data_IF_766345438711
#
_entry.id   IF_766345438711
#
_cell.length_a   1.000
_cell.length_b   1.000
_cell.length_c   1.000
_cell.angle_alpha   90.00
_cell.angle_beta   90.00
_cell.angle_gamma   90.00
#
_symmetry.space_group_name_H-M   'P 1'
#
loop_
_entity.id
_entity.type
_entity.pdbx_description
1 polymer ?
#
# COMPACT_ATOMS: atom_id res chain seq x y z
N UNK A 1 -2.43 19.22 2.01
CA UNK A 1 -1.79 17.78 1.26
C UNK A 1 -2.49 16.73 1.94
N UNK A 2 -3.14 15.61 1.25
CA UNK A 2 -3.56 14.22 1.47
C UNK A 2 -2.26 13.54 2.31
N UNK A 3 -2.55 13.16 3.89
CA UNK A 3 -2.17 12.46 4.81
C UNK A 3 -3.32 11.46 5.57
N UNK A 4 -2.75 10.07 5.17
CA UNK A 4 -3.25 9.07 6.09
C UNK A 4 -2.61 8.31 7.00
N UNK A 5 -2.50 8.04 8.31
CA UNK A 5 -2.21 7.40 9.15
C UNK A 5 -3.27 6.65 9.89
N UNK A 6 -2.86 5.47 9.83
CA UNK A 6 -3.80 4.97 10.78
C UNK A 6 -3.31 3.42 11.36
N UNK A 7 -3.66 2.83 12.71
CA UNK A 7 -2.91 2.03 13.12
C UNK A 7 -4.53 1.15 12.83
N UNK A 8 -3.78 -0.34 13.27
CA UNK A 8 -5.29 -1.45 12.97
C UNK A 8 -4.75 -2.73 13.59
N UNK A 9 -5.26 -3.34 14.76
CA UNK A 9 -5.31 -4.59 15.59
C UNK A 9 -5.41 -5.75 14.33
N UNK A 10 -4.84 -6.02 14.03
CA UNK A 10 -5.62 -7.40 13.26
C UNK A 10 -4.81 -8.84 14.02
N UNK A 11 -5.76 -10.07 13.61
CA UNK A 11 -5.60 -10.76 13.79
C UNK A 11 -4.70 -12.06 13.32
N UNK A 12 -3.80 -11.61 12.73
CA UNK A 12 -2.58 -12.23 12.07
C UNK A 12 -1.14 -11.85 12.37
N UNK A 13 -0.39 -12.78 12.25
CA UNK A 13 0.90 -12.23 12.47
C UNK A 13 1.89 -11.13 11.82
N UNK A 14 2.75 -11.05 12.26
CA UNK A 14 3.32 -10.34 11.65
C UNK A 14 4.48 -10.56 10.43
N UNK A 15 4.53 -11.68 10.78
CA UNK A 15 4.93 -12.35 9.17
C UNK A 15 3.80 -12.84 7.59
N UNK A 16 2.60 -12.69 8.54
CA UNK A 16 1.77 -13.40 7.01
C UNK A 16 1.19 -12.03 6.91
N UNK A 17 0.97 -10.87 7.58
CA UNK A 17 1.02 -9.50 7.14
C UNK A 17 2.03 -9.00 6.00
N UNK A 18 2.94 -8.96 6.75
CA UNK A 18 4.36 -9.04 5.91
C UNK A 18 4.26 -9.29 4.29
N UNK A 19 4.41 -10.99 4.90
CA UNK A 19 4.00 -11.37 3.01
C UNK A 19 3.19 -11.04 2.41
N UNK A 20 2.39 -10.70 2.81
CA UNK A 20 0.87 -10.23 1.96
C UNK A 20 0.93 -9.23 1.66
N UNK A 21 1.60 -7.95 2.11
CA UNK A 21 1.53 -6.92 1.40
C UNK A 21 3.33 -6.50 0.73
N UNK A 22 4.11 -7.45 0.80
CA UNK A 22 5.16 -7.60 0.05
C UNK A 22 5.04 -7.90 -1.45
N UNK A 23 3.53 -9.14 -1.52
CA UNK A 23 3.72 -9.78 -2.57
C UNK A 23 2.41 -8.54 -3.62
N UNK A 24 3.33 -8.23 -4.07
CA UNK A 24 2.87 -6.61 -4.82
C UNK A 24 2.17 -7.17 -6.54
N UNK A 25 2.18 -8.48 -6.51
CA UNK A 25 1.94 -9.09 -8.04
C UNK A 25 0.24 -9.45 -7.38
N UNK A 26 0.09 -9.50 -6.91
CA UNK A 26 -1.68 -10.10 -6.21
C UNK A 26 -2.33 -8.91 -6.11
N UNK A 27 -2.45 -7.79 -5.76
CA UNK A 27 -2.88 -6.96 -5.42
C UNK A 27 -3.94 -6.45 -6.61
N UNK A 28 -3.80 -6.59 -7.68
CA UNK A 28 -5.10 -6.77 -8.11
C UNK A 28 -6.20 -7.27 -8.61
N UNK A 29 -5.72 -8.38 -7.56
CA UNK A 29 -6.91 -9.58 -7.17
C UNK A 29 -7.82 -9.03 -6.09
N UNK A 30 -7.86 -8.41 -5.13
CA UNK A 30 -8.21 -7.81 -4.25
C UNK A 30 -8.31 -6.21 -3.54
N UNK A 31 -7.37 -5.22 -4.47
CA UNK A 31 -6.99 -4.30 -3.69
C UNK A 31 -8.05 -3.68 -4.90
N UNK A 32 -9.13 -2.76 -4.51
CA UNK A 32 -9.86 -2.14 -5.07
C UNK A 32 -8.81 -0.60 -6.03
N UNK A 33 -9.66 -0.07 -7.08
CA UNK A 33 -8.55 0.88 -7.95
C UNK A 33 -6.81 0.29 -8.33
N UNK A 34 -6.69 -0.98 -7.71
CA UNK A 34 -5.30 -1.53 -8.39
C UNK A 34 -5.93 -2.43 -9.81
N UNK A 35 -5.50 -1.70 -10.76
CA UNK A 35 -5.34 -2.55 -12.19
C UNK A 35 -4.77 -3.37 -12.58
N UNK A 36 -3.37 -3.17 -12.09
CA UNK A 36 -2.22 -4.18 -12.93
C UNK A 36 -0.92 -3.42 -11.67
N UNK A 37 -0.46 -4.79 -12.09
CA UNK A 37 1.05 -4.24 -10.82
C UNK A 37 2.04 -5.08 -12.02
N UNK A 38 3.15 -4.68 -12.09
CA UNK A 38 4.57 -5.44 -12.83
C UNK A 38 5.72 -5.34 -11.67
N UNK A 39 5.91 -6.33 -11.41
CA UNK A 39 7.44 -6.55 -10.52
C UNK A 39 9.00 -6.53 -11.30
N UNK A 40 9.45 -5.33 -11.65
CA UNK A 40 10.49 -5.46 -12.53
C UNK A 40 11.90 -5.87 -11.69
N UNK A 41 12.04 -5.78 -10.73
CA UNK A 41 13.40 -6.58 -9.94
C UNK A 41 13.04 -6.90 -8.55
N UNK A 42 13.21 -7.60 -7.97
CA UNK A 42 13.05 -8.21 -6.19
C UNK A 42 14.14 -9.09 -6.39
N UNK A 43 15.77 -8.32 -5.36
CA UNK A 43 16.52 -9.33 -4.73
C UNK A 43 16.15 -9.70 -3.28
N UNK A 44 14.94 -9.38 -3.01
CA UNK A 44 14.53 -10.27 -1.34
C UNK A 44 14.88 -8.81 -0.57
N UNK A 45 15.46 -7.95 -0.99
CA UNK A 45 15.81 -6.46 0.44
C UNK A 45 14.58 -5.57 -0.25
N UNK A 46 15.19 -5.33 -2.28
CA UNK A 46 14.58 -3.95 -2.67
C UNK A 46 13.77 -4.49 -3.89
N UNK A 47 12.60 -4.40 -4.07
CA UNK A 47 11.56 -4.33 -4.94
C UNK A 47 11.17 -3.01 -5.98
N UNK A 48 11.39 -3.34 -7.17
CA UNK A 48 10.91 -2.24 -8.28
C UNK A 48 9.94 -2.73 -8.61
N UNK A 49 8.90 -2.02 -8.81
CA UNK A 49 7.51 -2.19 -8.98
C UNK A 49 7.31 -1.01 -9.62
N UNK A 50 6.07 -1.44 -10.77
CA UNK A 50 4.67 -0.16 -11.61
C UNK A 50 3.80 -0.66 -10.99
N UNK A 51 2.87 0.02 -10.30
CA UNK A 51 1.70 0.33 -10.23
C UNK A 51 0.51 0.99 -10.86
N UNK A 52 -0.84 0.32 -11.52
CA UNK A 52 -1.48 1.15 -12.42
C UNK A 52 -2.73 1.07 -11.57
N UNK A 53 -3.38 2.65 -11.31
CA UNK A 53 -4.18 3.14 -10.43
C UNK A 53 -5.37 3.59 -11.47
N UNK A 54 -6.54 2.73 -11.36
CA UNK A 54 -8.01 3.11 -11.79
C UNK A 54 -8.81 4.14 -11.03
N UNK A 55 -9.17 5.46 -11.32
CA UNK A 55 -10.55 5.75 -10.82
C UNK A 55 -11.69 6.54 -11.69
N UNK A 56 -12.40 5.86 -12.01
CA UNK A 56 -13.66 6.11 -12.65
C UNK A 56 -12.86 6.01 -13.97
N UNK A 57 -12.85 7.60 -14.89
CA UNK A 57 -11.79 8.00 -15.96
C UNK A 57 -10.27 8.20 -15.78
N UNK A 58 -9.71 7.90 -14.66
CA UNK A 58 -8.51 7.85 -14.94
C UNK A 58 -7.91 7.06 -14.60
N UNK A 59 -7.11 6.62 -15.01
CA UNK A 59 -5.38 5.34 -14.85
C UNK A 59 -4.09 6.02 -14.94
N UNK A 60 -3.36 6.17 -13.84
CA UNK A 60 -2.36 6.17 -14.04
C UNK A 60 -1.48 5.34 -13.32
N UNK A 61 0.09 5.06 -14.16
CA UNK A 61 0.98 4.75 -13.73
C UNK A 61 1.99 4.90 -12.76
N UNK A 62 2.31 4.17 -11.55
CA UNK A 62 3.39 5.07 -10.75
C UNK A 62 4.69 3.71 -11.05
N UNK A 63 5.86 4.26 -10.97
CA UNK A 63 7.12 3.03 -10.52
C UNK A 63 7.12 3.57 -8.67
N UNK A 64 7.60 2.57 -8.20
CA UNK A 64 8.17 2.89 -7.16
C UNK A 64 9.79 1.38 -6.20
N UNK A 65 10.17 1.85 -5.52
CA UNK A 65 11.27 1.02 -4.87
C UNK A 65 10.84 0.85 -3.95
N UNK A 66 10.30 0.22 -3.52
CA UNK A 66 9.90 -1.20 -2.10
C UNK A 66 11.05 -1.79 -1.57
N UNK A 67 11.33 -0.77 -0.69
CA UNK A 67 11.98 -1.81 0.69
C UNK A 67 11.65 -2.63 1.89
N UNK A 68 12.42 -4.15 1.69
CA UNK A 68 11.19 -5.06 2.73
C UNK A 68 12.43 -5.22 3.93
N UNK A 69 12.08 -4.62 4.99
CA UNK A 69 12.77 -5.21 6.11
C UNK A 69 12.10 -6.09 6.83
N UNK A 70 12.00 -7.36 6.53
CA UNK A 70 11.59 -8.51 7.13
C UNK A 70 11.22 -8.48 9.06
N UNK A 71 10.33 -8.98 9.14
CA UNK A 71 9.05 -8.89 9.07
C UNK A 71 8.16 -7.32 9.78
N UNK A 72 8.63 -6.77 9.90
CA UNK A 72 8.28 -5.83 10.47
C UNK A 72 8.31 -4.39 9.88
N UNK A 73 8.76 -4.54 8.87
CA UNK A 73 8.78 -3.10 7.83
C UNK A 73 8.60 -3.18 6.62
N UNK A 74 7.88 -2.53 5.99
CA UNK A 74 8.24 -2.38 4.16
C UNK A 74 7.72 -0.48 4.03
N UNK A 75 8.93 0.07 3.58
CA UNK A 75 9.25 1.44 2.64
C UNK A 75 8.99 2.04 1.16
N UNK A 76 8.23 2.07 1.12
CA UNK A 76 8.00 2.78 -0.56
C UNK A 76 8.05 4.23 -0.99
N UNK A 77 9.46 3.42 -1.64
CA UNK A 77 9.87 5.22 -2.20
C UNK A 77 9.34 5.48 -3.74
N UNK A 78 8.52 7.18 -3.35
CA UNK A 78 8.50 7.13 -5.20
C UNK A 78 9.50 7.57 -5.88
N UNK A 79 9.19 6.67 -7.35
CA UNK A 79 10.31 6.96 -7.93
C UNK A 79 9.91 7.64 -9.70
N UNK A 80 8.92 7.74 -10.09
CA UNK A 80 8.37 8.11 -11.50
C UNK A 80 6.44 8.28 -11.37
N UNK A 81 6.08 8.90 -11.94
CA UNK A 81 4.83 9.17 -12.76
C UNK A 81 3.95 10.00 -11.94
N UNK A 82 2.71 10.35 -11.49
CA UNK A 82 1.84 11.62 -11.30
C UNK A 82 1.87 12.55 -10.25
N UNK A 83 2.82 11.89 -9.00
CA UNK A 83 2.99 12.50 -8.18
C UNK A 83 4.13 13.70 -8.49
N UNK A 84 4.09 14.62 -7.23
CA UNK A 84 4.91 15.57 -7.34
C UNK A 84 6.35 14.53 -5.90
N UNK A 85 5.67 13.83 -4.91
CA UNK A 85 5.78 12.93 -4.01
C UNK A 85 5.00 12.43 -3.19
N UNK A 86 5.57 11.00 -2.58
CA UNK A 86 4.70 9.79 -2.51
C UNK A 86 5.52 9.34 -1.72
N UNK A 87 5.13 9.08 -0.07
CA UNK A 87 5.51 8.28 0.98
C UNK A 87 4.94 7.59 1.79
N UNK A 88 5.38 6.39 1.52
CA UNK A 88 4.32 5.37 2.43
C UNK A 88 5.35 4.26 2.84
N UNK A 89 4.39 3.64 4.20
CA UNK A 89 5.11 3.22 5.06
C UNK A 89 4.54 2.28 5.75
N UNK A 90 4.72 0.80 6.08
CA UNK A 90 3.59 0.01 6.49
C UNK A 90 4.97 -0.68 7.37
N UNK A 91 3.92 -1.00 9.15
CA UNK A 91 5.02 -1.28 10.30
C UNK A 91 4.32 -2.56 10.47
N UNK A 92 4.82 -3.66 10.89
CA UNK A 92 4.13 -4.85 11.53
C UNK A 92 4.47 -5.42 13.15
N UNK A 93 3.38 -4.25 14.14
CA UNK A 93 4.01 -4.00 15.22
C UNK A 93 3.55 -5.65 16.23
N UNK A 94 4.38 -6.87 16.24
CA UNK A 94 3.89 -7.59 17.45
C UNK A 94 3.35 -7.50 18.54
N UNK A 95 2.22 -8.15 18.46
CA UNK A 95 1.30 -8.09 20.12
C UNK A 95 1.68 -9.25 20.94
N UNK A 96 1.35 -9.04 22.28
CA UNK A 96 1.72 -10.40 23.12
C UNK A 96 1.53 -11.89 22.71
N UNK A 97 0.09 -11.44 21.99
CA UNK A 97 -0.41 -12.76 21.72
C UNK A 97 -0.17 -13.57 20.43
N UNK A 98 1.06 -12.64 19.28
CA UNK A 98 1.35 -13.48 18.56
C UNK A 98 0.37 -12.61 17.11
N UNK A 99 -0.17 -11.84 17.59
CA UNK A 99 -0.85 -10.87 17.05
C UNK A 99 -0.30 -9.74 16.31
N UNK A 100 -0.62 -9.02 15.25
CA UNK A 100 -0.26 -7.60 14.42
C UNK A 100 -1.18 -6.32 15.04
N UNK A 101 -0.57 -5.22 15.46
CA UNK A 101 -1.02 -4.22 14.62
C UNK A 101 0.22 -3.44 13.67
N UNK A 102 -1.29 -3.16 12.59
CA UNK A 102 -0.36 -2.99 11.59
C UNK A 102 -0.77 -0.83 11.75
N UNK A 103 0.70 -0.77 11.61
CA UNK A 103 1.01 0.82 11.57
C UNK A 103 1.04 1.65 10.09
N UNK A 104 0.32 2.21 9.80
CA UNK A 104 0.12 2.44 8.20
C UNK A 104 -0.15 4.05 8.29
N UNK A 105 1.14 4.65 6.91
CA UNK A 105 0.90 5.97 6.71
C UNK A 105 1.26 6.06 5.31
N UNK A 106 0.73 7.32 4.66
CA UNK A 106 0.63 7.56 3.55
C UNK A 106 0.64 9.27 3.25
N UNK A 107 1.43 9.64 2.24
CA UNK A 107 1.38 11.09 2.21
C UNK A 107 2.19 11.33 0.78
N UNK A 108 1.20 12.56 0.02
CA UNK A 108 1.26 12.46 -0.84
C UNK A 108 0.36 13.88 -1.74
N UNK A 109 1.23 14.33 -2.89
CA UNK A 109 0.77 15.35 -3.65
C UNK A 109 0.91 15.26 -5.41
N UNK A 110 -0.29 15.33 -5.98
CA UNK A 110 -0.23 15.19 -7.40
C UNK A 110 0.55 16.20 -8.16
N UNK A 111 1.16 16.09 -9.34
CA UNK A 111 1.41 17.06 -9.68
C UNK A 111 0.25 18.11 -10.72
N UNK A 112 -0.60 16.95 -10.82
CA UNK A 112 -1.97 17.86 -11.84
C UNK A 112 -2.83 18.45 -10.37
N UNK A 113 -2.91 19.64 -10.65
CA UNK A 113 -3.68 20.39 -9.62
C UNK A 113 -5.24 20.01 -9.33
N UNK A 114 -5.56 19.40 -10.57
CA UNK A 114 -6.88 18.83 -11.01
C UNK A 114 -7.25 17.76 -10.12
N UNK A 115 -6.64 16.61 -10.45
CA UNK A 115 -6.43 15.44 -9.94
C UNK A 115 -5.98 15.22 -8.59
N UNK A 116 -5.39 16.53 -7.64
CA UNK A 116 -5.17 16.76 -6.12
C UNK A 116 -6.39 17.21 -5.70
N UNK A 117 -7.43 18.07 -6.56
CA UNK A 117 -8.42 18.45 -6.11
C UNK A 117 -9.46 17.28 -5.71
N UNK A 118 -9.49 16.58 -6.71
CA UNK A 118 -10.87 15.28 -6.96
C UNK A 118 -10.63 14.50 -6.22
N UNK A 119 -9.30 13.97 -5.41
CA UNK A 119 -9.08 12.65 -4.93
C UNK A 119 -8.41 13.45 -3.29
N UNK A 120 -8.33 14.38 -3.39
CA UNK A 120 -8.40 14.98 -1.84
C UNK A 120 -10.06 14.98 -1.37
N UNK A 121 -10.65 15.11 -1.89
CA UNK A 121 -12.10 15.08 -1.37
C UNK A 121 -12.41 13.78 -0.81
N UNK A 122 -11.72 12.70 -1.21
CA UNK A 122 -12.61 11.21 -1.30
C UNK A 122 -11.11 10.77 -0.59
N UNK A 123 -10.34 10.95 -0.09
CA UNK A 123 -8.76 11.09 0.02
C UNK A 123 -8.83 9.88 1.40
N UNK A 124 -9.49 10.35 2.55
CA UNK A 124 -9.37 9.07 3.79
C UNK A 124 -10.31 8.21 3.68
N UNK A 125 -11.60 8.14 2.74
CA UNK A 125 -12.53 7.00 2.55
C UNK A 125 -11.56 5.70 2.29
N UNK A 126 -10.87 6.18 0.85
CA UNK A 126 -10.10 5.45 -0.09
C UNK A 126 -9.56 4.54 0.42
N UNK A 127 -8.34 5.35 1.21
CA UNK A 127 -7.28 5.05 1.79
C UNK A 127 -8.35 3.90 3.43
N UNK A 128 -9.12 4.21 3.82
CA UNK A 128 -9.67 3.34 4.89
C UNK A 128 -10.18 2.06 3.92
N UNK A 129 -10.71 2.07 2.95
CA UNK A 129 -10.94 0.58 2.07
C UNK A 129 -10.31 0.19 1.57
N UNK A 130 -9.01 0.97 1.32
CA UNK A 130 -7.64 -0.13 0.89
C UNK A 130 -7.49 -0.96 1.93
N UNK A 131 -7.12 -0.28 3.02
CA UNK A 131 -6.50 -0.98 4.29
C UNK A 131 -7.43 -2.19 4.50
N UNK A 132 -8.59 -1.82 4.86
CA UNK A 132 -9.31 -2.97 5.30
C UNK A 132 -9.51 -4.34 3.87
N UNK A 133 -9.28 -3.40 2.78
CA UNK A 133 -9.24 -4.62 1.78
C UNK A 133 -7.97 -5.68 2.06
N UNK A 134 -6.55 -5.50 2.66
CA UNK A 134 -5.51 -6.19 2.79
C UNK A 134 -6.17 -7.05 4.16
N UNK A 135 -6.54 -6.11 5.20
CA UNK A 135 -7.41 -7.32 6.26
C UNK A 135 -7.99 -7.87 5.65
N UNK A 136 -9.28 -7.68 5.40
CA UNK A 136 -10.14 -8.85 4.60
C UNK A 136 -9.24 -9.92 3.72
N UNK A 137 -8.62 -9.55 2.63
CA UNK A 137 -7.70 -10.84 1.71
C UNK A 137 -7.03 -11.58 2.97
N UNK A 138 -6.48 -11.18 4.00
CA UNK A 138 -5.64 -11.58 5.38
C UNK A 138 -6.53 -12.70 6.06
N UNK A 139 -8.32 -12.52 6.33
CA UNK A 139 -8.60 -13.22 6.64
C UNK A 139 -8.84 -14.31 6.05
N UNK A 140 -9.30 -13.85 4.40
CA UNK A 140 -9.05 -15.02 3.75
C UNK A 140 -8.79 -16.16 3.45
N UNK A 141 -7.51 -16.06 3.26
CA UNK A 141 -5.86 -16.84 2.95
C UNK A 141 -5.30 -17.42 4.39
N UNK A 142 -5.24 -16.44 5.18
CA UNK A 142 -4.92 -17.12 6.55
C UNK A 142 -5.86 -17.78 7.48
N UNK A 143 -6.26 -18.55 7.87
CA UNK A 143 -6.91 -19.58 9.07
C UNK A 143 -6.67 -19.15 10.36
#
# INVERSE_FOLDING_TARGET
MPTHAERRHVRHSPQEMFALVADIEKYPEFLPWCVGTRVRSNDGEVVLADMVIGYKVFREKFTSEVRLSVPNRIDVAYMDGPFKYLNNHWIFLREPDGTCTVDFYVDFEFRSKFLQKMIGAVFNEAVKIMVHAFEKRANTIYF
#
